data_IF_808038063731
#
_entry.id   IF_808038063731
#
_cell.length_a   1.000
_cell.length_b   1.000
_cell.length_c   1.000
_cell.angle_alpha   90.00
_cell.angle_beta   90.00
_cell.angle_gamma   90.00
#
_symmetry.space_group_name_H-M   'P 1'
#
loop_
_entity.id
_entity.type
_entity.pdbx_description
1 polymer ?
#
# COMPACT_ATOMS: atom_id res chain seq x y z
N UNK A 1 28.65 25.11 -31.01
CA UNK A 1 26.75 25.04 -30.02
C UNK A 1 26.74 24.82 -28.77
N UNK A 2 26.01 25.90 -28.33
CA UNK A 2 26.39 26.12 -27.15
C UNK A 2 25.64 25.05 -25.71
N UNK A 3 27.17 24.75 -24.84
CA UNK A 3 26.79 23.77 -23.96
C UNK A 3 25.26 24.08 -22.88
N UNK A 4 24.30 23.47 -23.17
CA UNK A 4 23.36 23.23 -22.46
C UNK A 4 23.42 22.83 -20.98
N UNK A 5 24.06 24.03 -20.24
CA UNK A 5 24.62 23.94 -18.81
C UNK A 5 22.99 23.61 -18.00
N UNK A 6 23.51 21.93 -17.62
CA UNK A 6 22.19 21.61 -16.70
C UNK A 6 22.02 22.92 -15.07
N UNK A 7 21.30 22.96 -15.08
CA UNK A 7 21.09 23.96 -13.36
C UNK A 7 20.81 23.01 -12.77
N UNK A 8 21.53 23.16 -11.79
CA UNK A 8 21.38 22.50 -10.21
C UNK A 8 20.61 23.42 -9.45
N UNK A 9 19.82 23.18 -8.65
CA UNK A 9 18.99 23.90 -7.95
C UNK A 9 18.11 22.75 -6.85
N UNK A 10 17.91 23.35 -5.60
CA UNK A 10 17.47 22.72 -4.66
C UNK A 10 15.55 23.17 -5.25
N UNK A 11 14.82 22.08 -5.13
CA UNK A 11 13.16 22.93 -5.54
C UNK A 11 12.63 23.42 -3.81
N UNK A 12 12.31 24.43 -4.14
CA UNK A 12 11.76 25.16 -3.31
C UNK A 12 10.13 25.71 -3.79
N UNK A 13 9.91 26.54 -2.86
CA UNK A 13 8.28 27.09 -3.29
C UNK A 13 8.15 28.47 -2.36
N UNK A 14 7.90 29.71 -3.20
CA UNK A 14 7.66 31.17 -3.04
C UNK A 14 6.26 31.71 -3.17
N UNK A 15 6.33 33.24 -2.77
CA UNK A 15 5.11 33.73 -3.66
C UNK A 15 5.92 34.18 -5.01
N UNK A 16 5.12 34.69 -5.94
CA UNK A 16 5.91 35.81 -7.20
C UNK A 16 6.11 36.79 -6.67
N UNK A 17 7.35 37.44 -6.58
CA UNK A 17 6.87 38.92 -6.07
C UNK A 17 6.15 39.98 -7.51
N UNK A 18 6.06 39.86 -8.42
CA UNK A 18 4.95 40.48 -8.83
C UNK A 18 3.23 40.67 -8.86
N UNK A 19 2.70 39.18 -8.57
CA UNK A 19 1.21 39.21 -8.29
C UNK A 19 1.06 38.12 -7.05
N UNK A 20 1.81 37.90 -6.61
CA UNK A 20 1.66 37.02 -5.24
C UNK A 20 1.15 35.73 -5.23
N UNK A 21 1.08 35.04 -6.34
CA UNK A 21 0.74 33.74 -6.86
C UNK A 21 2.03 32.95 -6.15
N UNK A 22 1.46 31.92 -5.51
CA UNK A 22 2.71 30.86 -5.37
C UNK A 22 3.13 29.66 -6.69
N UNK A 23 4.61 30.19 -6.64
CA UNK A 23 5.41 29.59 -7.54
C UNK A 23 6.12 28.34 -7.51
N UNK A 24 6.30 27.33 -8.21
CA UNK A 24 7.41 26.27 -7.65
C UNK A 24 8.58 26.31 -8.40
N UNK A 25 9.62 26.29 -8.04
CA UNK A 25 11.05 26.07 -9.02
C UNK A 25 12.37 25.57 -8.03
N UNK A 26 13.96 25.76 -8.84
CA UNK A 26 14.35 25.16 -7.72
C UNK A 26 15.55 26.49 -7.44
N UNK A 27 15.55 26.83 -6.82
CA UNK A 27 17.07 27.94 -6.07
C UNK A 27 18.49 27.29 -6.27
N UNK A 28 19.42 28.02 -7.18
CA UNK A 28 20.94 27.48 -7.15
C UNK A 28 21.48 27.74 -6.24
N UNK A 29 22.90 27.40 -6.22
CA UNK A 29 23.77 27.91 -5.29
C UNK A 29 24.03 29.08 -5.18
N UNK A 30 23.73 29.93 -5.88
CA UNK A 30 24.12 31.19 -5.94
C UNK A 30 22.46 31.78 -5.55
N UNK A 31 21.35 31.33 -5.14
CA UNK A 31 20.37 31.91 -4.57
C UNK A 31 19.41 32.40 -5.39
N UNK A 32 19.42 32.28 -6.94
CA UNK A 32 19.29 32.67 -7.90
C UNK A 32 17.81 31.54 -7.93
N UNK A 33 16.67 32.31 -7.90
CA UNK A 33 15.18 31.38 -8.33
C UNK A 33 14.86 30.81 -9.76
N UNK A 34 14.75 29.94 -10.26
CA UNK A 34 14.51 29.77 -11.39
C UNK A 34 12.86 29.07 -11.52
N UNK A 35 12.03 29.38 -12.03
CA UNK A 35 10.69 29.03 -11.82
C UNK A 35 10.51 27.26 -12.90
N UNK A 36 9.70 26.49 -12.31
CA UNK A 36 9.67 24.97 -13.35
C UNK A 36 8.63 25.46 -14.26
N UNK A 37 8.72 24.97 -15.53
CA UNK A 37 7.36 25.71 -16.04
C UNK A 37 7.38 24.14 -16.86
N UNK A 38 6.21 23.82 -17.76
CA UNK A 38 5.65 22.27 -17.89
C UNK A 38 6.55 22.42 -19.50
N UNK A 39 6.61 21.33 -19.38
CA UNK A 39 8.25 20.38 -20.41
C UNK A 39 9.35 20.51 -19.71
N UNK A 40 9.78 21.45 -18.46
CA UNK A 40 11.12 21.06 -18.17
C UNK A 40 11.92 19.23 -17.65
N UNK A 41 12.44 18.90 -18.26
CA UNK A 41 12.70 17.44 -17.75
C UNK A 41 14.00 17.72 -16.17
N UNK A 42 13.21 17.17 -15.40
CA UNK A 42 13.68 17.21 -13.72
C UNK A 42 14.70 15.58 -13.42
N UNK A 43 15.93 16.19 -13.03
CA UNK A 43 16.98 14.95 -12.50
C UNK A 43 16.65 15.39 -10.95
N UNK A 44 16.30 14.26 -10.26
CA UNK A 44 16.01 14.07 -8.58
C UNK A 44 17.75 13.44 -8.31
N UNK A 45 18.54 14.01 -7.59
CA UNK A 45 19.65 13.83 -7.21
C UNK A 45 19.14 13.62 -5.51
N UNK A 46 19.22 12.47 -5.28
CA UNK A 46 19.35 12.30 -3.36
C UNK A 46 20.53 13.02 -2.97
N UNK A 47 20.32 13.94 -2.48
CA UNK A 47 21.51 14.13 -1.39
C UNK A 47 21.79 13.23 -0.56
N UNK A 48 23.40 12.25 -0.74
CA UNK A 48 23.42 11.05 0.44
C UNK A 48 23.68 11.29 1.98
N UNK A 49 22.76 10.64 2.55
CA UNK A 49 23.39 11.03 4.21
C UNK A 49 24.52 11.51 4.33
N UNK A 50 25.24 12.45 5.31
CA UNK A 50 26.11 12.86 5.69
C UNK A 50 27.12 11.76 5.46
N UNK A 51 28.58 11.67 5.36
CA UNK A 51 29.28 11.31 5.46
C UNK A 51 29.52 10.11 6.50
N UNK A 52 29.28 8.63 6.75
CA UNK A 52 29.11 8.51 8.09
C UNK A 52 28.32 6.61 7.46
N UNK A 53 29.50 6.01 6.50
CA UNK A 53 29.10 4.50 6.17
C UNK A 53 29.65 4.70 4.88
N UNK A 54 30.31 3.99 4.03
CA UNK A 54 30.60 4.03 2.59
C UNK A 54 30.15 2.53 1.94
N UNK A 55 29.91 3.03 1.06
CA UNK A 55 29.78 1.57 0.12
C UNK A 55 29.79 2.34 -1.34
N UNK A 56 31.03 0.92 -2.21
CA UNK A 56 31.46 1.38 -3.75
C UNK A 56 30.23 1.48 -4.95
N UNK A 57 30.10 1.96 -6.14
CA UNK A 57 29.68 2.33 -6.72
C UNK A 57 29.45 1.03 -7.52
N UNK A 58 28.21 0.17 -7.80
CA UNK A 58 27.50 -0.78 -8.91
C UNK A 58 26.99 -0.17 -9.71
N UNK A 59 27.20 -0.55 -11.11
CA UNK A 59 26.72 -0.38 -12.62
C UNK A 59 25.35 -0.58 -12.61
N UNK A 60 24.62 0.29 -13.40
CA UNK A 60 23.17 0.00 -13.52
C UNK A 60 22.84 -1.00 -14.30
N UNK A 61 22.48 -2.28 -13.98
CA UNK A 61 21.78 -3.08 -14.50
C UNK A 61 20.75 -3.36 -14.51
N UNK A 62 20.04 -3.45 -15.50
CA UNK A 62 18.68 -3.20 -16.09
C UNK A 62 18.06 -4.64 -15.14
N UNK A 63 17.53 -4.74 -14.01
CA UNK A 63 16.71 -6.25 -12.97
C UNK A 63 15.77 -5.44 -13.50
N UNK A 64 14.83 -6.28 -13.83
CA UNK A 64 13.82 -7.18 -13.57
C UNK A 64 13.58 -6.93 -12.07
N UNK A 65 12.12 -6.93 -11.76
CA UNK A 65 12.30 -7.00 -10.22
C UNK A 65 12.16 -8.23 -9.78
N UNK A 66 13.39 -8.62 -9.58
CA UNK A 66 13.66 -10.00 -9.19
C UNK A 66 12.96 -9.58 -7.20
N UNK A 67 11.99 -10.24 -6.66
CA UNK A 67 11.77 -10.08 -5.43
C UNK A 67 12.82 -9.84 -4.59
N UNK A 68 12.75 -8.56 -4.09
CA UNK A 68 12.93 -8.12 -2.72
C UNK A 68 12.11 -9.03 -1.97
N UNK A 69 12.74 -10.10 -1.28
CA UNK A 69 11.78 -10.94 -0.37
C UNK A 69 11.34 -9.92 0.45
N UNK A 70 9.91 -9.10 0.74
CA UNK A 70 9.49 -8.72 1.42
C UNK A 70 9.81 -9.37 2.81
N UNK A 71 10.88 -9.06 3.62
CA UNK A 71 11.24 -9.65 4.87
C UNK A 71 10.09 -9.49 5.85
N UNK A 72 9.33 -10.71 5.64
CA UNK A 72 8.10 -10.84 6.79
C UNK A 72 8.23 -11.55 8.09
N UNK A 73 9.70 -11.76 7.82
CA UNK A 73 9.78 -12.27 9.82
C UNK A 73 9.46 -11.45 10.74
N UNK A 74 9.60 -10.30 10.62
CA UNK A 74 8.78 -9.28 11.45
C UNK A 74 7.04 -9.33 11.93
N UNK A 75 6.45 -10.08 10.93
CA UNK A 75 5.06 -10.17 10.99
C UNK A 75 4.63 -11.31 11.85
N UNK A 76 3.76 -11.58 11.98
CA UNK A 76 2.41 -12.43 12.39
C UNK A 76 1.22 -12.11 11.48
N UNK A 77 0.31 -13.32 11.31
CA UNK A 77 -0.67 -13.37 10.48
C UNK A 77 -1.98 -13.72 11.20
N UNK A 78 -3.22 -12.73 11.20
CA UNK A 78 -4.20 -12.66 11.81
C UNK A 78 -5.74 -12.96 10.77
N UNK A 79 -6.47 -14.25 11.58
CA UNK A 79 -7.54 -14.06 10.89
C UNK A 79 -8.41 -14.62 11.78
N UNK A 80 -9.39 -14.15 11.98
CA UNK A 80 -10.74 -14.87 12.74
C UNK A 80 -11.28 -16.35 12.74
N UNK A 81 -11.08 -16.66 13.47
CA UNK A 81 -10.46 -18.54 13.90
C UNK A 81 -11.81 -19.16 13.17
N UNK A 82 -13.03 -18.87 13.26
CA UNK A 82 -14.34 -19.10 12.29
C UNK A 82 -13.87 -19.37 10.52
N UNK A 83 -12.87 -18.60 10.09
CA UNK A 83 -12.71 -18.35 8.97
C UNK A 83 -11.30 -19.35 8.49
N UNK A 84 -10.63 -19.89 9.41
CA UNK A 84 -9.23 -20.36 8.84
C UNK A 84 -9.60 -21.81 7.89
N UNK A 85 -10.88 -22.07 7.79
CA UNK A 85 -11.24 -23.14 6.74
C UNK A 85 -10.86 -22.69 5.30
N UNK A 86 -11.42 -21.52 4.95
CA UNK A 86 -11.78 -21.32 4.01
C UNK A 86 -10.73 -20.26 3.24
N UNK A 87 -9.93 -20.83 2.28
CA UNK A 87 -9.17 -20.15 1.19
C UNK A 87 -9.44 -18.54 0.50
N UNK A 88 -10.55 -18.33 0.07
CA UNK A 88 -10.93 -17.42 0.16
C UNK A 88 -11.16 -16.18 1.07
N UNK A 89 -12.02 -16.66 2.48
CA UNK A 89 -11.79 -15.86 2.85
C UNK A 89 -10.79 -15.26 3.97
N UNK A 90 -9.98 -16.56 4.38
CA UNK A 90 -8.47 -16.02 4.55
C UNK A 90 -7.42 -14.92 3.84
N UNK A 91 -8.14 -15.03 2.17
CA UNK A 91 -7.32 -13.96 1.60
C UNK A 91 -8.27 -12.64 1.49
N UNK A 92 -9.55 -12.77 1.84
CA UNK A 92 -10.33 -11.36 1.90
C UNK A 92 -9.89 -10.96 3.43
N UNK A 93 -10.09 -11.62 4.58
CA UNK A 93 -9.85 -10.96 6.25
C UNK A 93 -8.55 -11.01 6.66
N UNK A 94 -7.91 -12.18 5.90
CA UNK A 94 -6.53 -12.46 6.62
C UNK A 94 -5.58 -11.34 6.81
N UNK A 95 -4.38 -10.81 7.63
CA UNK A 95 -3.81 -9.59 7.75
C UNK A 95 -2.51 -9.92 8.25
N UNK A 96 -1.74 -9.14 8.27
CA UNK A 96 -0.37 -9.15 8.89
C UNK A 96 -0.05 -8.07 9.51
N UNK A 97 0.59 -8.95 10.80
CA UNK A 97 0.58 -7.16 11.84
C UNK A 97 1.99 -7.78 12.41
N UNK A 98 2.51 -6.85 12.70
CA UNK A 98 3.93 -6.49 12.97
C UNK A 98 3.90 -7.31 14.80
N UNK A 99 5.38 -7.86 15.03
CA UNK A 99 5.05 -8.29 16.27
C UNK A 99 5.29 -7.42 17.45
N UNK A 100 6.08 -6.19 17.41
CA UNK A 100 6.30 -5.23 18.33
C UNK A 100 4.93 -4.65 18.58
N UNK A 101 3.48 -4.54 18.14
CA UNK A 101 2.52 -3.99 17.67
C UNK A 101 1.32 -4.99 18.53
N UNK A 102 1.74 -5.96 18.62
CA UNK A 102 0.61 -7.03 19.06
C UNK A 102 1.35 -7.37 20.26
N UNK A 103 0.23 -6.48 21.25
CA UNK A 103 0.33 -6.90 22.78
C UNK A 103 -1.01 -7.10 23.23
N UNK A 104 -1.69 -8.79 22.77
CA UNK A 104 -3.14 -8.74 23.33
C UNK A 104 -3.72 -9.22 22.32
N UNK A 105 -5.50 -9.14 22.58
CA UNK A 105 -6.15 -9.74 22.02
C UNK A 105 -6.40 -8.97 20.54
N UNK A 106 -7.31 -9.18 19.35
CA UNK A 106 -7.73 -8.51 18.48
C UNK A 106 -8.21 -7.41 18.74
N UNK A 107 -8.01 -5.94 18.36
CA UNK A 107 -8.92 -5.32 18.47
C UNK A 107 -9.48 -4.51 16.91
N UNK A 108 -10.43 -3.94 17.02
CA UNK A 108 -11.60 -3.09 15.57
C UNK A 108 -10.00 -2.34 15.08
N UNK A 109 -9.76 -1.10 15.95
CA UNK A 109 -8.57 -0.16 15.45
C UNK A 109 -7.17 -1.10 15.13
N UNK A 110 -6.66 -2.16 15.87
CA UNK A 110 -5.46 -2.51 15.26
C UNK A 110 -5.95 -3.45 14.21
N UNK A 111 -6.73 -3.96 13.61
CA UNK A 111 -7.38 -4.67 12.52
C UNK A 111 -7.36 -3.69 11.08
N UNK A 112 -7.94 -2.93 11.41
CA UNK A 112 -7.83 -1.70 10.36
C UNK A 112 -6.49 -1.27 10.01
N UNK A 113 -6.15 -0.86 10.60
CA UNK A 113 -5.11 -0.42 10.42
C UNK A 113 -3.74 -1.59 9.95
N UNK A 114 -3.79 -3.31 10.05
CA UNK A 114 -3.42 -4.32 9.35
C UNK A 114 -3.61 -4.45 8.23
N UNK A 115 -5.36 -4.31 7.96
CA UNK A 115 -5.84 -4.35 6.34
C UNK A 115 -5.04 -3.06 6.07
N UNK A 116 -5.21 -2.42 6.25
CA UNK A 116 -4.69 -0.84 5.30
C UNK A 116 -3.18 -1.08 5.10
N UNK A 117 -2.35 -1.57 5.73
CA UNK A 117 -1.32 -2.23 5.64
C UNK A 117 -1.08 -3.08 5.09
N UNK A 118 -1.77 -3.92 4.95
CA UNK A 118 -2.27 -5.20 3.43
C UNK A 118 -2.37 -4.87 2.35
N UNK A 119 -3.24 -3.49 2.42
CA UNK A 119 -3.84 -2.87 0.76
C UNK A 119 -2.75 -1.99 0.56
N UNK A 120 -1.65 -1.51 1.20
CA UNK A 120 -0.39 -0.86 0.97
C UNK A 120 0.38 -1.98 -0.09
N UNK A 121 0.50 -3.23 0.76
CA UNK A 121 1.41 -4.20 0.68
C UNK A 121 1.28 -4.73 -0.77
N UNK A 122 -0.12 -4.93 -0.95
CA UNK A 122 -0.65 -5.58 -2.39
C UNK A 122 -0.64 -4.87 -3.76
N UNK A 123 -0.40 -3.08 -3.50
CA UNK A 123 -0.26 -2.03 -4.37
C UNK A 123 1.13 -1.92 -4.37
N UNK A 124 1.90 -2.24 -3.74
CA UNK A 124 3.13 -2.19 -3.80
C UNK A 124 4.16 -3.17 -5.01
N UNK A 125 3.88 -4.15 -4.86
CA UNK A 125 3.66 -5.91 -5.14
C UNK A 125 3.14 -5.78 -6.84
N UNK A 126 2.57 -4.80 -7.09
CA UNK A 126 1.86 -5.26 -8.45
C UNK A 126 2.57 -4.87 -9.82
N UNK A 127 2.46 -5.82 -10.62
CA UNK A 127 3.14 -5.40 -11.80
C UNK A 127 2.59 -4.83 -12.77
N UNK A 128 0.99 -4.83 -12.86
CA UNK A 128 0.16 -4.44 -13.91
C UNK A 128 -0.10 -2.56 -13.51
N UNK A 129 -0.06 -1.60 -14.49
CA UNK A 129 -0.85 -0.03 -13.85
C UNK A 129 -1.69 0.13 -12.96
N UNK A 130 -1.08 0.32 -11.81
CA UNK A 130 -2.80 0.35 -10.52
C UNK A 130 -3.85 0.85 -11.39
N UNK A 131 -4.06 2.04 -12.56
CA UNK A 131 -4.95 2.89 -12.78
C UNK A 131 -5.95 1.88 -13.54
N UNK A 132 -5.48 0.80 -14.40
CA UNK A 132 -5.75 0.13 -15.05
C UNK A 132 -6.62 -1.38 -14.40
N UNK A 133 -6.17 -1.51 -13.27
CA UNK A 133 -6.41 -1.95 -12.00
C UNK A 133 -7.83 -1.51 -11.57
N UNK A 134 -8.06 -0.46 -11.42
CA UNK A 134 -8.48 0.70 -10.34
C UNK A 134 -9.92 0.73 -11.52
N UNK A 135 -9.85 1.23 -12.86
CA UNK A 135 -10.65 1.16 -13.88
C UNK A 135 -11.40 -0.08 -13.92
N UNK A 136 -10.66 -1.25 -13.99
CA UNK A 136 -11.48 -2.34 -14.13
C UNK A 136 -12.44 -2.92 -13.43
N UNK A 137 -11.74 -2.67 -11.83
CA UNK A 137 -12.64 -3.09 -10.93
C UNK A 137 -13.54 -1.96 -10.53
N UNK A 138 -13.22 -0.77 -10.34
CA UNK A 138 -14.31 0.51 -9.63
C UNK A 138 -14.62 1.63 -10.39
N UNK A 139 -13.93 1.88 -11.81
CA UNK A 139 -14.23 2.67 -12.66
C UNK A 139 -13.55 3.86 -12.02
N UNK A 140 -12.43 3.40 -10.85
CA UNK A 140 -12.14 4.79 -10.25
C UNK A 140 -10.06 5.06 -10.43
N UNK A 141 -9.75 5.12 -12.09
CA UNK A 141 -8.31 5.01 -12.57
C UNK A 141 -7.39 6.33 -11.22
N UNK A 142 -8.06 7.60 -10.86
CA UNK A 142 -7.89 8.93 -10.60
C UNK A 142 -7.11 8.13 -9.19
N UNK A 143 -7.99 7.48 -8.45
CA UNK A 143 -7.38 6.97 -7.13
C UNK A 143 -6.16 6.30 -7.04
N UNK A 144 -5.35 6.12 -8.09
CA UNK A 144 -4.14 5.74 -8.73
C UNK A 144 -2.66 6.39 -8.33
N UNK A 145 -3.14 7.95 -7.76
CA UNK A 145 -2.00 8.94 -8.08
C UNK A 145 -1.45 8.93 -6.65
N UNK A 146 -0.04 8.40 -6.34
CA UNK A 146 0.63 8.69 -5.49
C UNK A 146 1.67 7.96 -5.18
N UNK A 147 2.08 7.78 -4.10
CA UNK A 147 2.92 6.17 -3.61
C UNK A 147 1.77 5.36 -2.83
N UNK A 148 2.31 3.96 -2.84
CA UNK A 148 1.47 3.04 -2.18
C UNK A 148 0.66 3.51 -0.94
N UNK A 149 1.22 4.34 -0.02
CA UNK A 149 0.51 4.21 1.02
C UNK A 149 -0.85 5.56 0.85
N UNK A 150 -0.39 6.52 -0.09
CA UNK A 150 -1.61 7.50 -0.52
C UNK A 150 -2.31 7.30 -0.90
N UNK A 151 -2.14 5.88 -1.86
CA UNK A 151 -3.24 5.42 -2.81
C UNK A 151 -4.37 4.70 -2.11
N UNK A 152 -3.32 3.77 -0.97
CA UNK A 152 -4.19 2.64 0.33
C UNK A 152 -5.36 3.50 0.83
N UNK A 153 -4.74 4.60 1.38
CA UNK A 153 -5.55 5.35 1.94
C UNK A 153 -6.41 6.40 1.24
N UNK A 154 -6.38 6.93 -0.04
CA UNK A 154 -7.33 7.54 -1.04
C UNK A 154 -8.30 5.89 -1.26
N UNK A 155 -8.09 4.58 -1.78
CA UNK A 155 -9.13 4.17 -1.52
C UNK A 155 -9.84 3.44 -0.67
N UNK A 156 -9.53 3.49 0.74
CA UNK A 156 -9.75 3.80 1.82
C UNK A 156 -10.96 4.83 2.10
N UNK A 157 -11.03 5.60 2.06
CA UNK A 157 -11.74 6.93 2.03
C UNK A 157 -12.75 6.78 0.85
N UNK A 158 -12.63 5.99 -0.29
CA UNK A 158 -13.54 6.58 -1.30
C UNK A 158 -14.43 5.19 -1.93
N UNK A 159 -13.64 4.37 -1.52
CA UNK A 159 -14.49 2.53 -1.95
C UNK A 159 -14.93 2.15 -0.56
N UNK A 160 -16.71 1.55 -1.01
CA UNK A 160 -16.98 1.14 0.21
C UNK A 160 -16.62 -0.55 0.43
N UNK A 161 -16.73 -0.78 -0.81
CA UNK A 161 -16.32 -2.18 -0.76
C UNK A 161 -14.88 -2.32 0.09
N UNK A 162 -14.15 -1.58 -0.28
CA UNK A 162 -12.70 -1.68 0.72
C UNK A 162 -12.74 -1.77 2.10
N UNK A 163 -13.84 -0.88 2.81
CA UNK A 163 -14.31 -0.62 3.71
C UNK A 163 -15.16 -1.57 4.20
N UNK A 164 -16.17 -2.53 3.64
CA UNK A 164 -17.31 -3.77 3.77
C UNK A 164 -16.25 -4.96 4.87
N UNK A 165 -15.03 -5.15 4.19
CA UNK A 165 -14.63 -6.69 5.43
C UNK A 165 -14.01 -5.71 6.52
N UNK A 166 -13.39 -4.46 6.68
CA UNK A 166 -13.17 -4.31 7.78
C UNK A 166 -14.68 -4.34 8.84
N UNK A 167 -15.51 -2.92 8.27
CA UNK A 167 -16.26 -2.90 9.01
C UNK A 167 -17.61 -4.56 9.25
N UNK A 168 -17.34 -5.39 8.90
CA UNK A 168 -17.83 -6.80 9.06
C UNK A 168 -16.91 -7.37 10.09
N UNK A 169 -15.97 -7.55 9.79
CA UNK A 169 -14.82 -8.32 11.02
C UNK A 169 -14.68 -7.38 12.42
N UNK A 170 -15.04 -5.87 12.34
CA UNK A 170 -15.56 -5.11 13.77
C UNK A 170 -16.45 -5.02 13.88
N UNK A 171 -17.33 -5.79 13.49
CA UNK A 171 -18.99 -6.54 13.88
C UNK A 171 -19.06 -7.30 14.48
N UNK A 172 -18.09 -8.13 14.01
CA UNK A 172 -17.95 -9.76 14.57
C UNK A 172 -16.79 -9.47 15.58
N UNK A 173 -16.38 -8.35 16.07
CA UNK A 173 -15.50 -8.39 17.36
C UNK A 173 -15.64 -7.84 18.50
N UNK A 174 -16.66 -6.85 17.87
CA UNK A 174 -17.69 -6.27 19.02
C UNK A 174 -18.51 -7.19 19.51
N UNK A 175 -19.44 -7.76 18.86
CA UNK A 175 -20.31 -8.67 18.92
C UNK A 175 -20.35 -10.14 18.39
N UNK A 176 -19.43 -11.29 19.24
CA UNK A 176 -18.74 -12.34 18.45
C UNK A 176 -20.64 -13.34 18.41
N UNK A 177 -21.34 -13.50 17.39
CA UNK A 177 -22.45 -14.59 17.13
C UNK A 177 -22.58 -14.75 15.74
N UNK A 178 -23.68 -15.75 15.59
CA UNK A 178 -23.58 -16.58 14.23
C UNK A 178 -24.19 -15.21 13.37
N UNK A 179 -25.28 -14.05 14.08
CA UNK A 179 -25.50 -13.35 12.51
C UNK A 179 -24.45 -12.82 12.19
N UNK A 180 -23.77 -12.05 13.10
CA UNK A 180 -22.39 -11.12 12.51
C UNK A 180 -21.54 -11.92 12.11
N UNK A 181 -21.49 -13.37 11.66
CA UNK A 181 -20.24 -14.45 10.86
C UNK A 181 -21.03 -14.43 9.35
N UNK A 182 -22.59 -14.96 10.37
CA UNK A 182 -23.09 -15.11 8.39
C UNK A 182 -23.19 -13.90 7.54
N UNK A 183 -23.08 -12.70 8.16
CA UNK A 183 -22.28 -11.91 7.37
C UNK A 183 -21.29 -11.73 6.72
N UNK A 184 -19.82 -11.77 7.01
CA UNK A 184 -18.76 -12.35 6.97
C UNK A 184 -18.54 -13.45 5.99
N UNK A 185 -19.38 -14.31 6.51
CA UNK A 185 -19.32 -15.34 5.27
C UNK A 185 -20.14 -15.89 3.75
N UNK A 186 -21.69 -14.39 3.54
CA UNK A 186 -22.27 -14.18 2.59
C UNK A 186 -21.54 -14.81 0.93
N UNK A 187 -21.86 -15.31 0.09
CA UNK A 187 -22.86 -16.35 0.36
C UNK A 187 -22.67 -17.74 0.61
N UNK A 188 -21.57 -18.09 1.34
CA UNK A 188 -21.51 -19.33 1.74
C UNK A 188 -22.46 -19.41 3.40
N UNK A 189 -22.59 -20.65 3.67
CA UNK A 189 -23.18 -21.10 5.02
C UNK A 189 -22.46 -21.68 6.05
N UNK A 190 -22.42 -21.45 7.35
CA UNK A 190 -21.66 -22.14 8.09
C UNK A 190 -21.34 -23.83 8.34
N UNK A 191 -22.31 -24.03 7.14
CA UNK A 191 -21.58 -25.61 7.09
C UNK A 191 -20.93 -25.84 6.08
N UNK A 192 -20.60 -24.73 5.34
CA UNK A 192 -19.52 -24.64 4.12
C UNK A 192 -17.95 -24.44 4.87
N UNK A 193 -17.65 -24.37 5.99
CA UNK A 193 -16.95 -23.64 7.21
C UNK A 193 -15.82 -25.34 7.68
N UNK A 194 -16.80 -25.88 7.15
CA UNK A 194 -16.48 -27.58 7.73
C UNK A 194 -15.12 -27.83 6.80
N UNK A 195 -14.58 -28.20 8.01
CA UNK A 195 -12.17 -29.30 7.43
C UNK A 195 -11.43 -28.34 7.01
N UNK A 196 -10.73 -28.76 7.75
CA UNK A 196 -9.00 -28.15 7.37
C UNK A 196 -8.66 -26.81 8.23
N UNK A 197 -8.28 -26.52 8.68
CA UNK A 197 -7.25 -25.87 9.15
C UNK A 197 -5.67 -25.21 9.44
N UNK A 198 -5.59 -24.43 8.48
CA UNK A 198 -4.17 -24.13 8.04
C UNK A 198 -3.62 -24.05 8.77
N UNK A 199 -2.05 -23.77 8.86
CA UNK A 199 -0.98 -23.43 9.98
C UNK A 199 -1.02 -21.68 9.51
N UNK A 200 -0.22 -21.13 10.79
CA UNK A 200 -0.03 -19.88 10.48
C UNK A 200 0.91 -19.51 9.43
N UNK A 201 2.28 -20.45 9.50
CA UNK A 201 2.93 -20.15 8.22
C UNK A 201 1.89 -20.44 6.85
N UNK A 202 1.05 -21.53 6.57
CA UNK A 202 0.83 -21.62 5.13
C UNK A 202 -0.54 -20.78 4.96
N UNK A 203 -0.56 -19.90 6.27
CA UNK A 203 -1.20 -18.53 6.00
C UNK A 203 -0.73 -17.70 5.52
N UNK A 204 0.37 -17.35 6.66
CA UNK A 204 1.51 -16.18 5.49
C UNK A 204 1.98 -16.30 4.42
N UNK A 205 1.84 -17.77 3.75
CA UNK A 205 2.26 -18.11 1.89
C UNK A 205 1.18 -17.65 1.58
N UNK A 206 0.35 -18.07 1.96
CA UNK A 206 -1.55 -17.28 1.49
C UNK A 206 -1.28 -16.12 0.90
N UNK A 207 -0.88 -14.86 2.03
CA UNK A 207 -0.87 -13.65 2.41
C UNK A 207 0.09 -13.42 1.45
N UNK A 208 1.32 -13.69 1.16
CA UNK A 208 2.32 -13.07 0.61
C UNK A 208 2.34 -13.34 -0.85
N UNK A 209 1.57 -14.80 -1.39
CA UNK A 209 0.99 -14.72 -2.65
C UNK A 209 -0.11 -14.41 -3.41
N UNK A 210 -0.50 -13.96 -2.48
CA UNK A 210 -1.48 -13.08 -3.13
C UNK A 210 -1.55 -11.79 -3.91
N UNK A 211 -2.24 -11.93 -4.93
CA UNK A 211 -1.94 -10.28 -5.45
C UNK A 211 -2.55 -9.44 -5.39
N UNK A 212 -3.35 -8.22 -6.26
CA UNK A 212 -3.72 -6.93 -5.84
C UNK A 212 -5.17 -7.74 -6.76
N UNK A 213 -4.97 -7.92 -7.64
CA UNK A 213 -6.38 -8.48 -8.73
C UNK A 213 -7.37 -9.26 -8.04
N UNK A 214 -6.41 -10.38 -7.76
CA UNK A 214 -6.82 -11.39 -6.77
C UNK A 214 -8.11 -11.20 -5.59
N UNK A 215 -7.35 -10.68 -4.68
CA UNK A 215 -7.64 -9.73 -3.31
C UNK A 215 -9.05 -8.86 -3.81
N UNK A 216 -9.05 -8.29 -5.09
CA UNK A 216 -10.25 -6.62 -5.53
C UNK A 216 -11.50 -7.88 -6.07
N UNK A 217 -11.11 -8.87 -6.83
CA UNK A 217 -12.23 -10.38 -7.28
C UNK A 217 -12.77 -10.36 -6.07
N UNK A 218 -12.35 -10.63 -5.05
CA UNK A 218 -13.42 -11.18 -3.78
C UNK A 218 -13.61 -10.15 -3.17
N UNK A 219 -14.45 -8.97 -3.57
CA UNK A 219 -14.98 -8.06 -2.48
C UNK A 219 -16.32 -8.24 -2.97
#
# INVERSE_FOLDING_TARGET
MENDNAVIGVITSRKCPTCGHHEVGYETSNGEFLPLRPGDSVGVFRKPPAPGLAAKPEEFTVESPEGGEDDFSGFETWVPEALKSNRSLRSKYGVLINKDVVKGEMSAALYEMAYRQKLQLLIQRNYTPLSVILDKYFVAPHLAAGDPRRVADALWEELEEIRMPVQLVTQWLENPGDESLLKMIHPLSINDLKEGRVSDEQLKQELDELSLEDFLEML
#
